data_IF_355146342321
#
_entry.id   IF_355146342321
#
_cell.length_a   1.000
_cell.length_b   1.000
_cell.length_c   1.000
_cell.angle_alpha   90.00
_cell.angle_beta   90.00
_cell.angle_gamma   90.00
#
_symmetry.space_group_name_H-M   'P 1'
#
loop_
_entity.id
_entity.type
_entity.pdbx_description
1 polymer ?
#
# COMPACT_ATOMS: atom_id res chain seq x y z
N UNK A 1 7.63 -36.49 27.48
CA UNK A 1 6.82 -36.67 26.52
C UNK A 1 6.94 -35.42 25.66
N UNK A 2 7.47 -35.58 24.42
CA UNK A 2 7.88 -34.45 23.80
C UNK A 2 6.87 -34.47 23.16
N UNK A 3 5.50 -33.41 23.21
CA UNK A 3 4.31 -33.15 22.26
C UNK A 3 5.34 -32.54 21.07
N UNK A 4 5.59 -32.83 19.92
CA UNK A 4 5.58 -32.09 18.76
C UNK A 4 4.54 -31.79 18.16
N UNK A 5 4.08 -30.76 18.30
CA UNK A 5 2.95 -29.61 17.74
C UNK A 5 3.43 -30.49 16.30
N UNK A 6 2.67 -31.18 15.62
CA UNK A 6 2.95 -31.21 14.01
C UNK A 6 1.49 -29.70 13.95
N UNK A 7 2.10 -29.12 13.57
CA UNK A 7 1.73 -28.15 13.16
C UNK A 7 1.12 -28.08 11.83
N UNK A 8 0.25 -28.25 11.56
CA UNK A 8 -0.49 -28.72 10.05
C UNK A 8 -0.92 -27.64 9.00
N UNK A 9 0.15 -28.00 8.22
CA UNK A 9 -0.21 -26.65 7.00
C UNK A 9 -1.65 -26.29 6.98
N UNK A 10 -2.02 -25.77 7.31
CA UNK A 10 -3.63 -24.92 7.26
C UNK A 10 -3.78 -24.68 5.75
N UNK A 11 -4.16 -25.39 5.26
CA UNK A 11 -4.60 -25.26 3.83
C UNK A 11 -5.37 -23.79 4.04
N UNK A 12 -5.70 -23.22 2.75
CA UNK A 12 -6.44 -22.15 2.21
C UNK A 12 -7.87 -21.99 2.78
N UNK A 13 -8.10 -21.47 3.80
CA UNK A 13 -9.55 -21.80 4.22
C UNK A 13 -10.62 -20.28 3.53
N UNK A 14 -11.60 -20.35 3.33
CA UNK A 14 -12.96 -19.89 2.60
C UNK A 14 -13.97 -19.38 3.97
N UNK A 15 -14.42 -18.35 3.85
CA UNK A 15 -14.99 -17.96 5.13
C UNK A 15 -16.06 -17.08 3.96
N UNK A 16 -17.12 -17.06 4.32
CA UNK A 16 -18.67 -16.47 3.90
C UNK A 16 -18.92 -15.50 5.15
N UNK A 17 -19.28 -14.59 4.90
CA UNK A 17 -19.96 -13.52 6.18
C UNK A 17 -20.96 -12.68 5.98
N UNK A 18 -21.62 -12.45 6.96
CA UNK A 18 -22.71 -11.26 6.40
C UNK A 18 -22.89 -10.78 7.54
N UNK A 19 -22.55 -10.51 8.30
CA UNK A 19 -22.34 -9.21 9.54
C UNK A 19 -21.97 -7.87 9.38
N UNK A 20 -21.86 -7.82 8.48
CA UNK A 20 -21.97 -6.17 8.11
C UNK A 20 -23.07 -5.81 6.78
N UNK A 21 -24.08 -6.64 6.62
CA UNK A 21 -25.21 -6.42 5.45
C UNK A 21 -25.63 -5.24 5.75
N UNK A 22 -25.99 -4.56 7.34
CA UNK A 22 -26.75 -3.82 7.35
C UNK A 22 -25.75 -2.16 7.81
N UNK A 23 -24.81 -2.69 7.35
CA UNK A 23 -23.73 -1.35 7.84
C UNK A 23 -23.21 -0.84 6.27
N UNK A 24 -23.40 1.08 6.49
CA UNK A 24 -23.28 1.65 5.22
C UNK A 24 -21.47 2.04 5.00
N UNK A 25 -20.59 1.49 6.38
CA UNK A 25 -18.90 1.61 5.99
C UNK A 25 -18.53 0.53 7.00
N UNK A 26 -17.54 0.15 6.21
CA UNK A 26 -16.93 -1.22 6.89
C UNK A 26 -15.59 -0.60 7.27
N UNK A 27 -14.55 -0.91 8.57
CA UNK A 27 -13.65 -0.64 8.80
C UNK A 27 -13.12 -1.75 8.82
N UNK A 28 -11.27 -1.59 8.28
CA UNK A 28 -10.37 -2.90 8.42
C UNK A 28 -8.92 -2.00 9.52
N UNK A 29 -8.18 -2.69 10.20
CA UNK A 29 -7.25 -3.09 10.82
C UNK A 29 -6.82 -4.34 11.17
N UNK A 30 -5.22 -4.51 11.31
CA UNK A 30 -4.80 -5.65 11.47
C UNK A 30 -3.17 -4.92 12.70
N UNK A 31 -3.12 -5.89 13.54
CA UNK A 31 -2.02 -5.89 14.34
C UNK A 31 -1.35 -6.83 14.35
N UNK A 32 -0.45 -7.43 15.85
CA UNK A 32 -0.07 -8.73 15.78
C UNK A 32 -0.47 -9.78 16.73
N UNK A 33 -1.87 -8.93 16.76
CA UNK A 33 -2.90 -10.11 17.55
C UNK A 33 -3.64 -10.56 16.71
N UNK A 34 -3.95 -9.51 15.27
CA UNK A 34 -5.10 -10.02 14.75
C UNK A 34 -5.04 -9.32 13.35
N UNK A 35 -6.17 -9.51 12.85
CA UNK A 35 -6.61 -8.89 11.56
C UNK A 35 -8.28 -8.64 11.76
N UNK A 36 -8.49 -7.41 11.36
CA UNK A 36 -10.41 -6.89 11.73
C UNK A 36 -11.04 -6.35 10.82
N UNK A 37 -12.18 -6.57 11.40
CA UNK A 37 -12.83 -5.62 10.11
C UNK A 37 -14.29 -5.53 10.84
N UNK A 38 -14.49 -4.08 11.60
CA UNK A 38 -15.72 -3.38 12.19
C UNK A 38 -16.42 -2.88 11.56
N UNK A 39 -17.76 -2.67 12.10
CA UNK A 39 -18.62 -1.63 11.61
C UNK A 39 -19.52 -1.29 12.61
N UNK A 40 -20.40 0.35 12.10
CA UNK A 40 -21.61 0.19 12.95
C UNK A 40 -22.85 0.78 12.09
N UNK A 41 -24.10 0.72 12.73
CA UNK A 41 -25.75 1.29 12.33
C UNK A 41 -26.20 1.82 12.72
N UNK A 42 -26.32 2.99 13.18
CA UNK A 42 -26.89 3.96 14.22
C UNK A 42 -26.49 3.59 15.26
N UNK A 43 -27.36 2.26 16.55
CA UNK A 43 -27.33 1.69 17.57
C UNK A 43 -26.34 0.51 18.01
N UNK A 44 -26.24 -0.11 16.76
CA UNK A 44 -25.52 -1.69 16.98
C UNK A 44 -23.96 -1.53 16.39
N UNK A 45 -22.73 -1.85 16.83
CA UNK A 45 -21.44 -2.06 16.67
C UNK A 45 -21.03 -3.33 16.37
N UNK A 46 -20.55 -3.63 15.10
CA UNK A 46 -20.36 -5.26 15.11
C UNK A 46 -18.57 -5.14 15.03
N UNK A 47 -18.07 -6.15 15.31
CA UNK A 47 -16.88 -6.61 14.78
C UNK A 47 -16.62 -8.37 14.20
N UNK A 48 -15.41 -8.22 13.57
CA UNK A 48 -15.01 -9.64 12.59
C UNK A 48 -13.79 -9.91 13.30
N UNK A 49 -13.45 -10.68 13.99
CA UNK A 49 -11.82 -11.37 13.47
C UNK A 49 -11.73 -12.49 12.69
N UNK A 50 -10.94 -12.45 12.15
CA UNK A 50 -10.70 -13.52 10.88
C UNK A 50 -8.99 -14.41 11.55
N UNK A 51 -8.37 -13.21 11.56
CA UNK A 51 -6.75 -14.32 12.10
C UNK A 51 -6.39 -13.85 13.50
N UNK A 52 -6.48 -15.03 14.52
CA UNK A 52 -5.51 -15.86 14.61
C UNK A 52 -6.83 -17.43 14.63
N UNK A 53 -8.72 -16.85 14.94
CA UNK A 53 -9.87 -17.59 14.83
C UNK A 53 -10.38 -15.78 14.46
N UNK A 54 -11.37 -17.38 13.53
CA UNK A 54 -12.83 -16.36 12.81
C UNK A 54 -13.75 -16.29 13.88
N UNK A 55 -14.58 -14.87 14.42
CA UNK A 55 -15.26 -14.89 15.46
C UNK A 55 -15.94 -13.61 14.74
N UNK A 56 -17.04 -13.32 15.45
CA UNK A 56 -17.82 -12.36 15.30
C UNK A 56 -18.68 -11.75 16.70
N UNK A 57 -19.04 -10.81 16.38
CA UNK A 57 -19.43 -10.26 17.89
C UNK A 57 -20.31 -8.74 17.33
N UNK A 58 -21.37 -8.42 18.08
CA UNK A 58 -22.40 -7.18 18.11
C UNK A 58 -22.85 -6.77 19.55
N UNK A 59 -22.98 -5.29 19.66
CA UNK A 59 -23.87 -4.83 20.68
C UNK A 59 -24.01 -3.32 20.24
N UNK A 60 -25.75 -3.57 20.74
CA UNK A 60 -26.27 -2.79 20.77
C UNK A 60 -26.58 -1.12 21.92
N UNK A 61 -26.05 -0.15 21.95
CA UNK A 61 -26.44 1.05 22.77
C UNK A 61 -27.37 1.70 22.66
N UNK A 62 -27.80 2.29 23.97
CA UNK A 62 -28.97 3.05 24.62
C UNK A 62 -29.06 4.26 23.93
N UNK A 63 -28.63 3.97 22.56
CA UNK A 63 -28.18 5.40 21.56
C UNK A 63 -28.65 5.54 20.80
N UNK A 64 -27.08 6.68 19.80
CA UNK A 64 -26.71 6.20 19.11
C UNK A 64 -24.92 6.50 18.79
N UNK A 65 -24.15 5.46 18.10
CA UNK A 65 -22.41 6.20 17.62
C UNK A 65 -22.60 7.45 16.91
N UNK A 66 -21.94 7.80 17.53
CA UNK A 66 -21.46 9.74 16.78
C UNK A 66 -20.11 9.45 16.31
N UNK A 67 -19.39 8.63 16.45
CA UNK A 67 -17.75 9.13 15.81
C UNK A 67 -17.81 7.87 15.86
N UNK A 68 -16.59 7.52 14.60
CA UNK A 68 -16.28 6.49 13.69
C UNK A 68 -15.50 5.38 14.70
N UNK A 69 -15.74 3.88 14.82
CA UNK A 69 -14.69 3.24 15.88
C UNK A 69 -13.44 2.97 15.38
N UNK A 70 -12.92 2.60 16.12
CA UNK A 70 -11.43 2.58 15.88
C UNK A 70 -11.00 1.20 16.60
N UNK A 71 -9.53 0.72 16.71
CA UNK A 71 -9.33 -0.61 17.16
C UNK A 71 -8.27 -0.23 17.87
N UNK A 72 -8.02 -0.67 19.44
CA UNK A 72 -6.96 -0.81 20.51
C UNK A 72 -6.48 -2.35 20.36
N UNK A 73 -5.26 -2.60 20.08
CA UNK A 73 -4.97 -3.86 19.71
C UNK A 73 -6.28 -5.39 19.08
N UNK A 74 -7.53 -6.13 19.90
CA UNK A 74 -7.45 -6.88 19.82
C UNK A 74 -9.19 -6.21 20.55
N UNK A 75 -8.86 -5.03 20.68
CA UNK A 75 -10.75 -4.65 21.43
C UNK A 75 -11.07 -3.18 20.22
N UNK A 76 -12.28 -3.62 19.65
CA UNK A 76 -13.48 -2.17 19.45
C UNK A 76 -13.21 -1.47 20.43
N UNK A 77 -13.45 -0.01 20.02
CA UNK A 77 -13.87 1.09 20.60
C UNK A 77 -14.58 1.88 20.24
N UNK A 78 -16.00 2.44 20.27
CA UNK A 78 -17.02 3.31 19.92
C UNK A 78 -17.66 4.13 20.45
N UNK A 79 -17.37 5.34 20.17
CA UNK A 79 -18.37 6.71 21.17
C UNK A 79 -19.37 6.29 20.71
N UNK A 80 -20.00 6.85 21.68
CA UNK A 80 -21.95 6.86 21.40
C UNK A 80 -22.49 8.26 22.21
N UNK A 81 -23.58 8.57 22.12
CA UNK A 81 -24.39 9.44 22.95
C UNK A 81 -25.45 8.43 23.02
N UNK A 82 -25.87 8.90 24.59
CA UNK A 82 -26.95 8.05 25.16
C UNK A 82 -28.08 8.62 25.22
N UNK A 83 -29.44 8.20 24.96
CA UNK A 83 -30.54 8.67 25.34
C UNK A 83 -30.71 10.11 25.62
N UNK A 84 -30.12 10.02 27.26
CA UNK A 84 -29.75 11.34 27.89
C UNK A 84 -28.47 12.37 27.50
N UNK A 85 -28.51 12.23 26.53
CA UNK A 85 -27.17 13.44 25.93
C UNK A 85 -26.11 13.56 26.50
N UNK A 86 -25.41 12.19 27.08
CA UNK A 86 -24.07 11.80 27.69
C UNK A 86 -23.48 11.12 26.70
N UNK A 87 -22.01 11.30 26.04
CA UNK A 87 -21.22 11.12 25.61
C UNK A 87 -20.42 9.50 26.83
N UNK A 88 -20.43 8.41 25.53
CA UNK A 88 -19.47 7.36 26.10
C UNK A 88 -18.84 6.35 25.22
N UNK A 89 -17.88 5.57 25.99
CA UNK A 89 -16.99 4.89 25.10
C UNK A 89 -17.94 3.18 25.36
N UNK A 90 -18.32 2.60 24.54
CA UNK A 90 -18.39 0.75 24.63
C UNK A 90 -16.97 0.24 23.79
N UNK A 91 -16.73 -0.50 24.50
CA UNK A 91 -15.24 -1.55 24.01
C UNK A 91 -15.68 -2.94 24.14
N UNK A 92 -15.09 -3.60 22.72
CA UNK A 92 -15.74 -4.97 22.58
C UNK A 92 -14.04 -5.50 22.26
N UNK A 93 -14.13 -7.19 22.98
CA UNK A 93 -12.98 -7.44 22.52
C UNK A 93 -13.86 -8.68 21.26
N UNK A 94 -12.53 -8.42 20.21
CA UNK A 94 -12.62 -8.76 19.42
C UNK A 94 -12.71 -10.74 18.80
N UNK A 95 -12.09 -11.28 20.23
CA UNK A 95 -11.68 -12.33 20.72
C UNK A 95 -13.09 -13.19 21.36
N UNK A 96 -12.98 -12.85 22.39
CA UNK A 96 -14.26 -13.68 23.54
C UNK A 96 -15.69 -12.39 24.01
N UNK A 97 -15.41 -11.46 22.78
CA UNK A 97 -17.02 -10.90 23.03
C UNK A 97 -17.47 -9.80 24.10
N UNK A 98 -15.92 -9.69 24.96
CA UNK A 98 -16.76 -9.26 26.59
C UNK A 98 -16.67 -7.46 26.37
N UNK A 99 -18.02 -7.04 26.48
CA UNK A 99 -18.06 -5.54 26.48
C UNK A 99 -17.88 -4.77 27.78
N UNK A 100 -17.17 -3.75 27.52
CA UNK A 100 -16.80 -2.93 29.24
C UNK A 100 -17.07 -1.44 28.73
N UNK A 101 -17.65 -0.54 29.52
CA UNK A 101 -17.80 0.59 29.44
C UNK A 101 -16.95 1.88 30.07
N UNK A 102 -16.69 2.99 29.55
CA UNK A 102 -15.44 3.59 29.86
C UNK A 102 -17.11 4.71 30.12
N UNK A 103 -17.37 5.39 31.44
CA UNK A 103 -17.72 6.64 32.20
C UNK A 103 -17.17 7.34 32.13
N UNK A 104 -16.79 8.52 31.40
CA UNK A 104 -16.21 9.39 31.66
C UNK A 104 -17.03 10.58 30.97
N UNK A 105 -17.75 11.80 31.75
CA UNK A 105 -17.92 12.56 31.35
C UNK A 105 -16.98 13.69 30.76
N UNK A 106 -15.38 13.69 31.01
CA UNK A 106 -14.53 14.20 30.36
C UNK A 106 -14.51 14.11 28.56
N UNK A 107 -15.74 13.34 27.90
CA UNK A 107 -15.70 13.37 26.33
C UNK A 107 -16.91 14.34 26.19
N UNK A 108 -17.96 14.76 27.10
CA UNK A 108 -18.98 15.74 27.08
C UNK A 108 -18.18 17.01 26.35
N UNK A 109 -17.07 17.35 26.88
CA UNK A 109 -16.26 18.45 26.55
C UNK A 109 -15.11 18.70 25.49
N UNK A 110 -15.12 17.12 24.69
CA UNK A 110 -14.41 17.05 23.44
C UNK A 110 -15.02 16.65 22.02
N UNK A 111 -14.56 16.65 21.37
CA UNK A 111 -15.06 16.79 19.79
C UNK A 111 -14.43 15.36 19.16
N UNK A 112 -15.06 14.25 19.09
CA UNK A 112 -14.92 12.85 19.15
C UNK A 112 -14.00 12.27 17.83
N UNK A 113 -14.01 13.43 16.85
CA UNK A 113 -13.02 13.40 15.50
C UNK A 113 -11.52 13.70 16.36
N UNK A 114 -11.07 14.42 17.36
CA UNK A 114 -10.09 14.57 17.56
C UNK A 114 -9.24 13.66 18.60
N UNK A 115 -9.95 12.04 18.78
CA UNK A 115 -9.45 11.47 19.92
C UNK A 115 -8.88 10.09 19.44
N UNK A 116 -8.34 9.63 20.13
CA UNK A 116 -7.33 8.14 20.17
C UNK A 116 -7.21 7.39 21.00
N UNK A 117 -7.70 6.16 21.63
CA UNK A 117 -7.40 5.37 22.37
C UNK A 117 -6.88 4.34 22.21
N UNK A 118 -5.96 4.22 23.51
CA UNK A 118 -4.86 3.23 23.15
C UNK A 118 -4.34 3.21 24.42
N UNK A 119 -3.91 2.12 24.99
CA UNK A 119 -3.39 1.70 26.25
C UNK A 119 -3.95 1.99 27.06
N UNK A 120 -5.26 1.76 27.02
CA UNK A 120 -6.03 2.60 28.50
C UNK A 120 -5.99 3.99 28.64
N UNK A 121 -5.71 4.60 27.77
CA UNK A 121 -5.54 6.15 27.86
C UNK A 121 -6.19 6.34 26.39
N UNK A 122 -7.56 7.91 27.26
CA UNK A 122 -7.46 9.10 25.95
C UNK A 122 -6.56 9.76 25.65
N UNK A 123 -6.04 9.91 24.40
CA UNK A 123 -5.41 10.83 23.99
C UNK A 123 -6.64 11.99 23.10
N UNK A 124 -6.38 13.18 23.38
CA UNK A 124 -7.18 14.13 22.90
C UNK A 124 -6.43 15.26 22.30
N UNK A 125 -6.71 15.48 20.85
CA UNK A 125 -5.53 16.71 20.57
C UNK A 125 -6.35 18.51 21.32
N UNK A 126 -5.65 19.35 21.30
CA UNK A 126 -5.91 20.38 22.03
C UNK A 126 -4.90 21.38 21.04
N UNK A 127 -5.95 22.13 21.38
CA UNK A 127 -5.40 24.06 20.57
C UNK A 127 -5.33 25.09 21.62
N UNK A 128 -4.48 25.27 22.20
CA UNK A 128 -4.33 26.78 22.86
C UNK A 128 -3.87 28.01 21.88
N UNK A 129 -3.81 29.02 22.31
CA UNK A 129 -3.85 30.00 21.40
C UNK A 129 -2.76 30.43 20.45
N UNK A 130 -1.80 29.14 20.33
CA UNK A 130 -0.30 29.12 19.34
C UNK A 130 -0.37 27.75 19.39
N UNK A 131 -0.97 26.93 19.91
CA UNK A 131 0.10 25.43 19.55
C UNK A 131 -1.28 24.34 19.32
N UNK A 132 -1.16 23.36 18.22
CA UNK A 132 -1.84 22.34 18.54
C UNK A 132 -0.88 21.15 18.91
N UNK A 133 -1.16 20.68 20.08
CA UNK A 133 -0.82 19.50 20.97
C UNK A 133 -1.85 18.55 21.60
N UNK A 134 -1.01 17.32 21.93
CA UNK A 134 -2.12 16.07 22.47
C UNK A 134 -2.30 15.84 24.33
N UNK A 135 -2.90 15.96 24.53
CA UNK A 135 -3.49 15.71 26.19
C UNK A 135 -3.61 14.05 25.99
N UNK A 136 -3.51 13.84 27.22
CA UNK A 136 -3.40 11.85 27.87
C UNK A 136 -4.61 11.79 28.93
N UNK A 137 -5.44 11.36 29.21
CA UNK A 137 -6.56 11.45 30.04
C UNK A 137 -6.47 9.34 30.71
N UNK A 138 -6.85 9.16 31.94
CA UNK A 138 -7.65 7.82 31.99
C UNK A 138 -8.92 8.33 31.69
N UNK A 139 -9.70 7.00 31.90
CA UNK A 139 -11.20 6.78 31.57
C UNK A 139 -11.75 7.61 32.78
N UNK A 140 -11.42 7.49 33.56
CA UNK A 140 -12.17 8.70 34.90
C UNK A 140 -11.67 10.25 34.59
N UNK A 141 -11.20 10.28 33.51
CA UNK A 141 -10.84 11.86 33.28
C UNK A 141 -10.15 12.07 34.24
N UNK A 142 -9.10 11.57 34.63
CA UNK A 142 -7.50 12.32 35.25
C UNK A 142 -6.94 12.58 34.17
N UNK A 143 -6.43 14.05 34.16
CA UNK A 143 -5.53 14.23 33.24
C UNK A 143 -3.96 13.21 33.57
N UNK A 144 -3.34 12.80 32.65
CA UNK A 144 -2.01 12.39 32.93
C UNK A 144 -0.55 13.07 32.25
N UNK A 145 -0.70 13.76 30.78
CA UNK A 145 0.21 14.09 30.55
C UNK A 145 0.22 15.00 29.55
N UNK A 146 0.86 15.79 29.20
CA UNK A 146 0.62 17.18 27.77
C UNK A 146 1.83 16.40 26.81
N UNK A 147 1.71 16.57 25.49
CA UNK A 147 2.66 16.13 24.61
C UNK A 147 2.77 17.75 23.32
N UNK A 148 3.57 18.06 23.51
CA UNK A 148 4.14 19.05 22.58
C UNK A 148 5.22 19.32 22.15
N UNK A 149 5.71 20.26 20.84
CA UNK A 149 6.46 18.89 19.59
C UNK A 149 7.01 20.35 19.30
N UNK A 150 7.94 21.57 20.27
CA UNK A 150 8.60 22.02 20.02
C UNK A 150 8.76 23.63 18.97
N UNK A 151 7.26 24.18 19.18
CA UNK A 151 6.39 25.45 18.49
C UNK A 151 5.89 24.23 16.61
N UNK A 152 5.77 23.05 17.11
CA UNK A 152 5.09 22.49 15.91
C UNK A 152 4.00 22.08 15.99
N UNK A 153 2.39 22.14 15.19
CA UNK A 153 1.19 21.58 15.45
C UNK A 153 1.06 20.48 15.09
N UNK A 154 0.26 19.71 16.14
CA UNK A 154 -0.62 18.68 15.32
C UNK A 154 -1.32 18.38 14.57
N UNK A 155 -1.29 17.70 13.56
CA UNK A 155 -2.32 17.84 12.57
C UNK A 155 -3.46 16.31 12.50
N UNK A 156 -3.11 15.16 13.28
CA UNK A 156 -3.47 14.54 12.77
C UNK A 156 -3.08 13.00 14.38
N UNK A 157 -3.97 12.36 14.89
CA UNK A 157 -3.84 11.36 15.84
C UNK A 157 -4.51 9.97 15.03
N UNK A 158 -3.34 9.20 15.42
CA UNK A 158 -4.00 7.62 15.10
C UNK A 158 -3.53 6.36 16.05
N UNK A 159 -4.16 5.49 16.05
CA UNK A 159 -3.59 4.29 16.70
C UNK A 159 -2.88 3.37 15.45
N UNK A 160 -1.60 2.57 15.85
CA UNK A 160 -1.28 1.67 14.96
C UNK A 160 -0.52 0.56 15.98
N UNK A 161 -0.82 -0.64 16.04
CA UNK A 161 -0.24 -2.23 16.02
C UNK A 161 -0.37 -2.04 18.18
N UNK A 162 -1.22 -0.43 18.76
CA UNK A 162 -1.30 -0.59 19.92
C UNK A 162 -0.34 0.26 20.64
N UNK A 163 0.05 1.31 19.39
CA UNK A 163 0.33 2.39 19.90
C UNK A 163 -0.35 3.64 19.48
N UNK A 164 -0.60 4.76 20.11
CA UNK A 164 -0.67 5.98 19.83
C UNK A 164 0.23 6.62 19.01
N UNK A 165 0.10 7.18 17.72
CA UNK A 165 0.76 8.14 16.85
C UNK A 165 0.52 9.46 16.44
N UNK A 166 1.07 10.49 16.44
CA UNK A 166 1.40 11.70 16.48
C UNK A 166 1.71 12.07 15.13
N UNK A 167 0.94 12.65 14.11
CA UNK A 167 1.54 13.43 12.75
C UNK A 167 1.60 15.05 13.07
N UNK A 168 2.76 15.61 12.88
CA UNK A 168 2.62 17.13 12.94
C UNK A 168 2.60 17.70 11.30
N UNK A 169 2.24 19.00 11.25
CA UNK A 169 2.21 19.54 9.91
C UNK A 169 3.33 19.01 9.02
N UNK A 170 4.57 19.41 9.33
CA UNK A 170 5.74 18.99 8.89
C UNK A 170 6.08 17.62 8.37
N UNK A 171 5.22 16.78 8.39
CA UNK A 171 5.48 15.52 8.21
C UNK A 171 6.06 14.61 9.31
N UNK A 172 6.23 15.38 10.60
CA UNK A 172 7.35 14.88 11.85
C UNK A 172 5.92 13.38 12.15
N UNK A 173 6.16 12.43 12.30
CA UNK A 173 5.68 11.47 13.01
C UNK A 173 6.47 10.70 14.62
N UNK A 174 5.34 11.18 15.64
CA UNK A 174 6.01 10.45 16.64
C UNK A 174 5.00 9.38 17.71
N UNK A 175 5.70 8.49 18.24
CA UNK A 175 4.75 7.50 19.00
C UNK A 175 4.84 8.30 20.30
N UNK A 176 3.58 7.83 21.00
CA UNK A 176 3.57 8.52 22.43
C UNK A 176 3.67 6.89 22.98
N UNK A 177 4.43 7.29 24.01
CA UNK A 177 4.61 6.54 25.09
C UNK A 177 4.06 6.79 26.38
N UNK A 178 4.56 6.30 27.83
CA UNK A 178 3.73 6.96 29.13
C UNK A 178 3.81 8.23 29.15
N UNK A 179 5.16 8.60 29.18
CA UNK A 179 5.38 10.20 29.83
C UNK A 179 6.12 10.53 28.50
N UNK A 180 6.27 10.32 27.43
CA UNK A 180 7.42 10.73 26.29
C UNK A 180 6.82 10.84 24.95
N UNK A 181 7.28 11.59 24.47
CA UNK A 181 6.90 11.67 22.42
C UNK A 181 7.98 10.77 22.00
N UNK A 182 8.30 9.98 21.32
CA UNK A 182 9.82 8.74 20.47
C UNK A 182 9.37 9.26 19.21
N UNK A 183 10.42 10.35 18.46
CA UNK A 183 10.05 10.38 17.05
C UNK A 183 10.39 8.88 16.24
N UNK A 184 9.50 8.73 15.62
CA UNK A 184 9.52 7.48 14.08
C UNK A 184 10.01 7.63 13.61
N UNK A 185 9.42 8.59 12.47
CA UNK A 185 10.01 8.94 11.02
C UNK A 185 9.05 9.99 10.64
N UNK A 186 9.55 10.65 9.07
CA UNK A 186 9.01 11.34 8.31
C UNK A 186 7.86 10.97 7.11
N UNK A 187 7.30 11.91 7.26
CA UNK A 187 6.08 11.06 5.68
C UNK A 187 5.80 12.25 5.00
N UNK A 188 6.05 12.20 3.64
CA UNK A 188 5.94 13.09 2.57
C UNK A 188 4.53 14.00 3.11
N UNK A 189 3.26 13.19 2.71
CA UNK A 189 1.75 14.21 2.70
C UNK A 189 1.49 13.60 4.11
N UNK A 190 0.74 14.70 4.39
CA UNK A 190 0.09 15.00 5.98
C UNK A 190 -0.98 14.96 5.61
N UNK A 191 -2.26 14.76 4.52
CA UNK A 191 -3.33 15.02 4.59
C UNK A 191 -4.29 13.61 5.07
N UNK A 192 -3.59 12.35 4.44
CA UNK A 192 -4.04 10.74 4.45
C UNK A 192 -3.26 9.85 4.79
N UNK A 193 -3.27 9.20 5.45
CA UNK A 193 -3.16 8.06 5.58
C UNK A 193 -3.66 6.64 6.38
N UNK A 194 -3.46 6.14 5.39
CA UNK A 194 -3.96 4.14 5.82
C UNK A 194 -3.06 3.66 6.88
N UNK A 195 -3.62 3.02 7.73
CA UNK A 195 -2.99 1.67 8.18
C UNK A 195 -2.38 0.70 7.05
N UNK A 196 -1.36 0.44 7.22
CA UNK A 196 -1.36 -1.15 5.98
C UNK A 196 -0.85 -2.25 6.40
N UNK A 197 -0.59 -2.33 7.86
CA UNK A 197 -0.08 -3.13 8.89
C UNK A 197 0.19 -3.17 10.20
N UNK A 198 0.77 -3.92 10.88
CA UNK A 198 1.13 -3.92 11.92
C UNK A 198 2.83 -3.34 11.95
N UNK A 199 2.89 -2.09 12.57
CA UNK A 199 4.14 -0.76 12.19
C UNK A 199 4.15 -0.17 11.04
N UNK A 200 3.13 -0.43 10.18
CA UNK A 200 3.34 0.41 8.89
C UNK A 200 1.99 1.42 8.26
N UNK A 201 2.75 2.34 7.52
CA UNK A 201 1.73 3.60 7.34
C UNK A 201 1.73 3.65 5.80
N UNK A 202 0.87 3.72 4.96
CA UNK A 202 0.79 4.50 3.88
C UNK A 202 0.10 5.94 3.57
N UNK A 203 0.79 6.92 2.47
CA UNK A 203 0.03 7.75 2.31
C UNK A 203 -0.96 7.65 0.81
N UNK A 204 -1.60 8.32 0.53
CA UNK A 204 -2.87 8.74 -0.84
C UNK A 204 -1.74 8.64 -2.07
N UNK A 205 -0.24 8.25 -2.25
CA UNK A 205 0.11 7.53 -2.61
C UNK A 205 0.84 7.09 -3.04
N UNK A 206 0.62 5.89 -2.26
CA UNK A 206 1.52 4.51 -1.93
C UNK A 206 2.53 4.47 -1.67
N UNK A 207 3.14 5.80 -0.81
CA UNK A 207 4.27 5.56 -0.05
C UNK A 207 4.59 4.75 1.28
N UNK A 208 5.27 3.61 1.36
CA UNK A 208 5.01 3.38 2.74
C UNK A 208 6.17 3.39 4.15
N UNK A 209 5.84 3.47 5.01
CA UNK A 209 6.57 4.27 6.18
C UNK A 209 6.74 3.30 7.57
N UNK A 210 7.95 2.79 7.85
CA UNK A 210 8.09 1.97 8.86
C UNK A 210 7.92 3.16 9.99
N UNK A 211 7.25 2.81 11.48
CA UNK A 211 7.14 3.11 12.25
C UNK A 211 7.90 2.81 13.68
N UNK A 212 8.95 2.21 13.16
CA UNK A 212 9.92 1.14 14.41
C UNK A 212 11.16 1.41 13.50
N UNK A 213 11.24 1.69 12.27
CA UNK A 213 12.70 1.85 12.10
C UNK A 213 13.46 3.19 11.35
N UNK A 214 12.70 4.46 11.33
CA UNK A 214 12.71 5.35 10.94
C UNK A 214 13.32 5.71 9.32
N UNK A 215 12.32 4.15 8.42
CA UNK A 215 12.73 4.12 6.87
C UNK A 215 11.75 4.15 6.19
N UNK A 216 11.54 5.02 5.25
CA UNK A 216 11.02 4.98 4.33
C UNK A 216 11.47 3.75 2.89
N UNK A 217 10.51 3.29 2.81
CA UNK A 217 10.71 2.50 1.32
C UNK A 217 9.59 2.94 0.39
N UNK A 218 10.48 2.98 -0.11
CA UNK A 218 10.51 3.68 -1.65
C UNK A 218 9.92 3.05 -2.80
N UNK A 219 9.10 3.49 -3.89
CA UNK A 219 8.36 2.78 -4.85
C UNK A 219 8.09 1.20 -4.65
N UNK A 220 6.90 1.03 -4.41
CA UNK A 220 6.18 -0.20 -5.06
C UNK A 220 5.59 0.06 -5.47
N UNK A 221 5.21 0.41 -6.60
CA UNK A 221 4.13 0.50 -7.52
C UNK A 221 2.73 0.86 -7.11
N UNK A 222 1.84 2.19 -7.39
CA UNK A 222 0.61 2.92 -7.34
C UNK A 222 -0.24 1.79 -7.40
N UNK A 223 -0.42 1.48 -5.87
CA UNK A 223 -1.36 0.33 -4.96
C UNK A 223 -2.38 1.08 -4.98
N UNK A 224 -3.11 1.39 -5.76
CA UNK A 224 -5.02 1.82 -6.00
C UNK A 224 -5.51 0.66 -5.36
N UNK A 225 -5.27 -0.43 -5.85
CA UNK A 225 -5.50 -1.68 -5.14
C UNK A 225 -5.54 -2.06 -3.44
N UNK A 226 -6.26 -2.22 -2.89
CA UNK A 226 -5.61 -3.34 -1.23
C UNK A 226 -4.83 -3.73 -1.29
N UNK A 227 -3.70 -3.24 -0.32
CA UNK A 227 -2.35 -4.10 -0.16
C UNK A 227 -2.21 -3.93 1.53
N UNK A 228 -1.69 -4.66 1.94
CA UNK A 228 -0.86 -4.75 3.27
C UNK A 228 0.51 -4.75 3.43
N UNK A 229 1.15 -4.53 4.76
CA UNK A 229 2.89 -4.55 4.64
C UNK A 229 3.08 -5.26 5.78
N UNK A 230 4.22 -6.15 5.79
CA UNK A 230 4.46 -6.88 6.77
C UNK A 230 5.96 -6.31 6.86
N UNK A 231 6.59 -7.02 8.09
CA UNK A 231 8.54 -6.61 8.38
C UNK A 231 9.53 -7.06 6.76
N UNK A 232 8.98 -8.11 6.22
CA UNK A 232 9.47 -8.90 5.48
C UNK A 232 8.91 -8.82 3.53
N UNK A 233 7.42 -8.13 3.69
CA UNK A 233 6.94 -8.24 2.53
C UNK A 233 5.19 -7.51 2.37
N UNK A 234 5.14 -7.59 1.25
CA UNK A 234 4.04 -6.08 0.61
C UNK A 234 3.28 -7.42 0.11
N UNK A 235 2.05 -7.47 0.60
CA UNK A 235 1.23 -8.41 -0.17
C UNK A 235 -0.14 -7.19 -1.06
N UNK A 236 -0.55 -7.50 -2.18
CA UNK A 236 -1.69 -6.89 -2.83
C UNK A 236 -2.17 -7.51 -4.06
N UNK A 237 -3.50 -7.52 -4.42
CA UNK A 237 -4.46 -8.20 -5.12
C UNK A 237 -4.12 -7.41 -6.71
N UNK A 238 -3.89 -8.22 -7.47
CA UNK A 238 -4.12 -8.21 -8.86
C UNK A 238 -4.75 -8.70 -10.05
N UNK A 239 -5.63 -8.83 -10.63
CA UNK A 239 -6.08 -9.50 -11.69
C UNK A 239 -6.35 -11.49 -11.36
N UNK A 240 -7.46 -11.23 -10.42
CA UNK A 240 -7.43 -12.48 -9.65
C UNK A 240 -6.53 -12.84 -9.28
N UNK A 241 -5.13 -12.79 -8.33
CA UNK A 241 -4.43 -13.12 -7.79
C UNK A 241 -4.14 -12.05 -6.74
N UNK A 242 -3.87 -13.02 -5.27
CA UNK A 242 -2.91 -12.19 -4.67
C UNK A 242 -1.65 -12.33 -4.31
N UNK A 243 -0.52 -10.81 -5.11
CA UNK A 243 0.98 -11.57 -4.52
C UNK A 243 1.52 -10.88 -3.58
N UNK A 244 2.48 -12.11 -2.95
CA UNK A 244 3.40 -11.12 -2.35
C UNK A 244 4.55 -11.08 -2.86
N UNK A 245 5.67 -10.01 -2.41
CA UNK A 245 6.88 -9.41 -2.47
C UNK A 245 7.01 -8.69 -2.06
N UNK A 246 8.52 -9.24 -1.40
CA UNK A 246 9.96 -8.65 -0.59
C UNK A 246 9.65 -7.15 -0.89
N UNK A 247 9.89 -6.57 0.30
CA UNK A 247 10.27 -5.16 0.75
C UNK A 247 11.30 -4.66 -0.35
N UNK A 248 12.16 -5.67 -0.40
CA UNK A 248 13.80 -5.58 -1.16
C UNK A 248 13.59 -5.52 -3.06
N UNK A 249 12.07 -5.80 -3.15
CA UNK A 249 11.96 -6.82 -5.08
C UNK A 249 12.68 -7.52 -4.90
N UNK A 250 13.54 -8.32 -4.06
CA UNK A 250 14.18 -9.58 -4.37
C UNK A 250 13.06 -10.95 -4.83
N UNK A 251 11.97 -11.14 -4.46
CA UNK A 251 11.30 -12.24 -5.24
C UNK A 251 9.68 -11.45 -4.88
N UNK A 252 9.23 -12.24 -5.73
CA UNK A 252 7.66 -11.93 -5.86
C UNK A 252 6.88 -13.30 -6.58
N UNK A 253 5.95 -14.09 -5.20
CA UNK A 253 5.17 -15.19 -5.24
C UNK A 253 3.63 -14.36 -5.64
N UNK A 254 2.71 -15.96 -5.86
CA UNK A 254 1.42 -15.36 -5.98
C UNK A 254 0.50 -16.31 -5.57
N UNK A 255 -0.81 -15.99 -5.40
CA UNK A 255 -1.82 -17.43 -5.02
C UNK A 255 -2.87 -16.99 -5.97
N UNK A 256 -3.46 -17.53 -6.57
CA UNK A 256 -4.48 -17.58 -7.45
C UNK A 256 -5.95 -17.64 -6.49
N UNK A 257 -6.73 -16.49 -6.61
CA UNK A 257 -8.14 -16.71 -5.97
C UNK A 257 -8.95 -16.39 -6.86
N UNK A 258 -9.02 -16.01 -8.23
CA UNK A 258 -10.17 -16.21 -8.87
C UNK A 258 -11.55 -14.95 -8.38
N UNK A 259 -11.19 -14.47 -7.92
CA UNK A 259 -12.21 -13.30 -7.19
C UNK A 259 -11.26 -12.05 -7.20
N UNK A 260 -12.54 -11.32 -7.27
CA UNK A 260 -12.51 -9.49 -7.18
C UNK A 260 -11.94 -9.41 -5.35
N UNK A 261 -10.98 -8.92 -5.08
CA UNK A 261 -10.24 -8.45 -3.69
C UNK A 261 -10.42 -6.76 -3.35
N UNK A 262 -11.19 -6.48 -2.41
CA UNK A 262 -11.44 -4.92 -1.69
C UNK A 262 -10.83 -4.71 -0.68
N UNK A 263 -9.82 -5.82 0.21
CA UNK A 263 -9.14 -5.85 1.31
C UNK A 263 -8.60 -6.50 1.32
N UNK A 264 -7.09 -5.90 1.76
CA UNK A 264 -6.39 -7.30 2.15
C UNK A 264 -5.55 -6.83 3.09
N UNK A 265 -5.55 -7.35 4.12
CA UNK A 265 -4.63 -7.41 5.63
C UNK A 265 -4.03 -8.60 5.83
N UNK A 266 -2.72 -8.39 6.50
CA UNK A 266 -1.58 -9.73 7.21
C UNK A 266 -1.34 -9.45 8.61
N UNK A 267 -2.17 -10.91 8.96
CA UNK A 267 -1.74 -10.71 10.43
C UNK A 267 -1.42 -12.10 10.94
N UNK A 268 -0.80 -12.18 11.88
CA UNK A 268 -0.42 -13.84 12.54
C UNK A 268 0.53 -14.77 11.57
N UNK A 269 0.70 -14.02 10.53
CA UNK A 269 1.44 -14.89 9.83
C UNK A 269 0.70 -15.16 7.91
N UNK A 270 -0.45 -14.25 8.52
CA UNK A 270 -1.66 -15.37 7.39
C UNK A 270 -2.06 -13.83 6.62
N UNK A 271 -2.42 -13.79 4.71
CA UNK A 271 -3.05 -12.93 4.60
C UNK A 271 -4.63 -13.10 4.55
N UNK A 272 -5.49 -11.82 4.88
CA UNK A 272 -6.43 -12.10 4.88
C UNK A 272 -7.56 -11.56 3.51
N UNK A 273 -7.73 -11.73 2.52
CA UNK A 273 -8.10 -11.29 1.36
C UNK A 273 -9.88 -11.10 1.12
N UNK A 274 -10.37 -10.24 1.45
CA UNK A 274 -11.71 -10.02 1.80
C UNK A 274 -12.39 -9.46 0.48
N UNK A 275 -13.64 -9.96 -0.19
CA UNK A 275 -14.35 -9.19 -1.49
C UNK A 275 -15.01 -8.10 -1.54
N UNK A 276 -14.72 -7.19 -2.04
CA UNK A 276 -15.75 -5.58 -2.70
C UNK A 276 -16.86 -5.54 -1.78
N UNK A 277 -17.83 -6.51 -1.57
CA UNK A 277 -18.91 -7.07 -1.51
C UNK A 277 -18.57 -6.84 0.35
N UNK A 278 -17.56 -7.19 0.85
CA UNK A 278 -17.35 -7.91 2.21
C UNK A 278 -18.50 -8.92 2.86
N UNK A 279 -18.50 -9.86 1.99
CA UNK A 279 -19.43 -11.40 1.63
C UNK A 279 -18.32 -12.23 2.20
N UNK A 280 -17.30 -12.54 1.75
CA UNK A 280 -16.57 -13.32 1.90
C UNK A 280 -14.86 -13.10 2.03
N UNK A 281 -13.95 -13.68 2.94
CA UNK A 281 -13.03 -14.32 3.38
C UNK A 281 -11.99 -15.12 2.87
N UNK A 282 -10.91 -14.87 2.70
CA UNK A 282 -9.63 -15.94 1.82
C UNK A 282 -8.72 -15.96 2.88
N UNK A 283 -8.39 -16.90 3.51
CA UNK A 283 -7.31 -16.86 4.25
C UNK A 283 -6.18 -17.73 3.88
N UNK A 284 -5.18 -17.10 3.29
CA UNK A 284 -4.04 -17.50 3.05
C UNK A 284 -2.46 -18.08 3.87
N UNK A 285 -1.96 -18.76 3.60
CA UNK A 285 -0.80 -19.24 4.39
C UNK A 285 0.78 -18.64 3.99
N UNK A 286 1.48 -18.14 4.34
CA UNK A 286 2.87 -18.02 3.93
C UNK A 286 3.31 -19.33 2.97
N UNK A 287 2.83 -20.49 3.03
CA UNK A 287 3.50 -21.55 2.25
C UNK A 287 2.33 -21.44 0.77
N UNK A 288 1.16 -20.60 0.81
CA UNK A 288 0.52 -21.34 -0.42
C UNK A 288 0.90 -20.57 -1.10
N UNK A 289 1.85 -19.38 -1.07
CA UNK A 289 2.43 -18.40 -2.55
C UNK A 289 3.01 -19.40 -2.78
N UNK A 290 2.96 -19.50 -4.16
CA UNK A 290 3.85 -19.77 -5.36
C UNK A 290 4.98 -19.30 -5.57
N UNK A 291 6.19 -19.53 -6.08
CA UNK A 291 6.79 -18.88 -6.81
C UNK A 291 6.34 -18.71 -8.09
N UNK A 292 6.77 -17.81 -8.77
CA UNK A 292 6.36 -17.20 -10.21
C UNK A 292 7.66 -17.77 -11.06
N UNK A 293 7.26 -19.06 -11.67
CA UNK A 293 8.19 -19.45 -12.29
C UNK A 293 8.13 -18.79 -14.11
N UNK A 294 9.41 -18.53 -13.96
CA UNK A 294 9.05 -17.79 -15.78
C UNK A 294 9.15 -18.85 -16.58
N UNK A 295 9.52 -19.63 -16.70
CA UNK A 295 9.69 -20.82 -17.40
C UNK A 295 8.68 -21.99 -17.85
N UNK A 296 7.39 -21.11 -18.77
CA UNK A 296 6.81 -22.59 -19.77
C UNK A 296 7.39 -22.27 -21.21
N UNK A 297 8.07 -22.53 -21.68
CA UNK A 297 8.87 -23.38 -22.94
C UNK A 297 8.07 -24.92 -23.28
N UNK A 298 6.67 -25.11 -23.82
CA UNK A 298 6.29 -26.18 -24.02
C UNK A 298 7.58 -26.20 -25.85
N UNK A 299 8.05 -27.51 -25.75
CA UNK A 299 9.20 -27.40 -27.23
C UNK A 299 8.26 -27.69 -28.87
N UNK A 300 8.05 -27.23 -29.11
CA UNK A 300 8.64 -27.75 -30.75
C UNK A 300 9.95 -27.38 -31.30
N UNK A 301 10.95 -28.32 -31.19
CA UNK A 301 12.34 -28.39 -31.97
C UNK A 301 11.93 -27.98 -33.34
N UNK A 302 13.09 -26.93 -33.76
CA UNK A 302 13.66 -26.49 -35.43
C UNK A 302 14.86 -27.43 -35.44
N UNK A 303 14.88 -28.72 -36.47
CA UNK A 303 16.08 -29.33 -36.77
C UNK A 303 17.06 -28.15 -37.34
N UNK A 304 18.11 -28.48 -37.17
CA UNK A 304 19.12 -28.15 -38.10
C UNK A 304 18.68 -27.54 -39.52
N UNK A 305 19.65 -25.74 -40.03
CA UNK A 305 20.66 -26.15 -41.06
C UNK A 305 20.99 -24.77 -41.21
N UNK A 306 22.31 -25.11 -41.97
CA UNK A 306 23.48 -24.16 -42.06
C UNK A 306 23.56 -22.67 -42.61
N UNK A 307 23.68 -21.84 -41.88
CA UNK A 307 24.65 -20.74 -42.91
C UNK A 307 24.99 -19.55 -43.00
N UNK A 308 25.95 -18.97 -42.77
CA UNK A 308 26.14 -17.30 -43.30
C UNK A 308 25.85 -16.10 -42.72
N UNK A 309 26.47 -15.00 -41.37
CA UNK A 309 26.14 -14.04 -41.10
C UNK A 309 25.77 -12.95 -41.88
N UNK A 310 24.67 -12.40 -41.63
CA UNK A 310 24.29 -11.06 -41.99
C UNK A 310 24.43 -10.17 -40.74
N UNK A 311 24.39 -9.00 -40.28
CA UNK A 311 24.52 -8.25 -39.11
C UNK A 311 22.78 -7.94 -39.66
N UNK A 312 21.58 -8.19 -38.84
CA UNK A 312 20.58 -7.96 -39.13
C UNK A 312 20.14 -7.63 -37.21
N UNK A 313 19.96 -6.50 -36.91
CA UNK A 313 19.04 -5.87 -36.01
C UNK A 313 17.91 -6.65 -35.67
N UNK A 314 17.50 -8.01 -35.32
CA UNK A 314 16.51 -8.44 -34.74
C UNK A 314 16.26 -9.07 -33.72
N UNK A 315 16.52 -8.33 -32.40
CA UNK A 315 15.49 -9.41 -31.12
C UNK A 315 14.26 -9.28 -31.69
N UNK A 316 13.89 -10.39 -31.74
CA UNK A 316 12.12 -10.01 -31.50
C UNK A 316 11.84 -10.70 -30.31
N UNK A 317 11.88 -9.13 -29.73
CA UNK A 317 10.81 -8.86 -28.25
C UNK A 317 9.44 -9.19 -28.50
N UNK A 318 9.32 -9.93 -27.33
CA UNK A 318 8.02 -10.69 -27.22
C UNK A 318 6.78 -10.12 -25.86
N UNK A 319 6.09 -10.37 -26.40
CA UNK A 319 5.01 -9.25 -25.31
C UNK A 319 5.53 -9.20 -23.95
N UNK A 320 6.09 -10.37 -23.30
CA UNK A 320 6.13 -10.40 -22.01
C UNK A 320 7.87 -9.87 -21.46
N UNK A 321 8.64 -9.72 -22.76
CA UNK A 321 9.46 -8.59 -22.42
C UNK A 321 8.91 -6.71 -22.33
N UNK A 322 7.96 -6.29 -22.55
CA UNK A 322 7.28 -4.88 -21.83
C UNK A 322 6.69 -4.93 -20.45
N UNK A 323 7.36 -4.28 -19.92
CA UNK A 323 7.03 -3.68 -18.78
C UNK A 323 6.25 -2.85 -18.48
N UNK A 324 4.46 -2.64 -18.33
CA UNK A 324 3.54 -2.42 -18.04
C UNK A 324 3.66 -1.89 -16.62
N UNK A 325 3.24 -1.01 -16.44
CA UNK A 325 3.49 -0.01 -14.92
C UNK A 325 2.66 0.92 -14.81
N UNK A 326 2.01 0.61 -13.28
CA UNK A 326 0.94 1.43 -12.87
C UNK A 326 1.04 2.97 -12.76
N UNK A 327 1.89 3.59 -12.99
CA UNK A 327 2.21 4.93 -12.51
C UNK A 327 1.82 5.55 -14.39
N UNK A 328 1.31 4.20 -15.53
CA UNK A 328 0.89 4.78 -16.39
C UNK A 328 2.20 4.77 -17.66
N UNK A 329 3.35 3.95 -17.73
CA UNK A 329 3.86 4.01 -18.33
C UNK A 329 4.22 1.94 -19.35
N UNK A 330 5.29 2.37 -20.56
CA UNK A 330 5.31 0.87 -20.77
C UNK A 330 6.69 0.70 -21.20
N UNK A 331 7.55 0.41 -20.63
CA UNK A 331 9.01 0.14 -20.27
C UNK A 331 9.82 -0.74 -21.03
N UNK A 332 11.16 -0.79 -20.66
CA UNK A 332 11.93 -1.59 -21.06
C UNK A 332 11.80 -1.90 -22.80
N UNK A 333 11.73 -0.90 -23.52
CA UNK A 333 11.23 -0.71 -25.04
C UNK A 333 12.87 -0.53 -25.22
N UNK A 334 13.83 -1.47 -26.15
CA UNK A 334 14.78 -1.33 -26.75
C UNK A 334 14.66 0.13 -27.90
N UNK A 335 16.00 0.75 -27.88
CA UNK A 335 16.35 1.56 -28.95
C UNK A 335 16.04 1.47 -30.32
N UNK A 336 15.27 1.80 -31.18
CA UNK A 336 15.38 1.36 -32.35
C UNK A 336 13.87 0.64 -32.64
N UNK A 337 13.50 0.44 -31.78
CA UNK A 337 11.61 -0.45 -31.79
C UNK A 337 10.64 0.71 -32.29
N UNK A 338 9.98 0.01 -33.35
CA UNK A 338 8.85 1.09 -34.07
C UNK A 338 7.47 0.28 -33.61
N UNK A 339 6.54 1.53 -33.95
CA UNK A 339 5.49 1.59 -33.81
C UNK A 339 4.40 0.27 -34.05
N UNK A 340 4.74 -0.16 -35.33
CA UNK A 340 4.34 -1.43 -36.19
C UNK A 340 5.06 -2.61 -35.22
N UNK A 341 6.33 -2.91 -34.74
CA UNK A 341 6.46 -3.74 -34.38
C UNK A 341 5.94 -3.88 -32.63
N UNK A 342 6.17 -3.08 -32.03
CA UNK A 342 5.20 -2.80 -30.78
C UNK A 342 4.29 -3.61 -30.77
N UNK A 343 3.08 -3.21 -31.54
CA UNK A 343 1.76 -3.57 -31.53
C UNK A 343 1.70 -4.64 -32.37
N UNK A 344 2.88 -5.35 -33.36
CA UNK A 344 2.87 -7.00 -33.18
C UNK A 344 3.23 -7.82 -32.44
N UNK A 345 4.25 -7.21 -31.47
CA UNK A 345 4.91 -8.03 -30.55
C UNK A 345 3.52 -8.13 -28.89
N UNK A 346 2.91 -6.97 -28.91
CA UNK A 346 2.08 -6.24 -27.50
C UNK A 346 0.75 -6.53 -28.57
N UNK A 347 -0.25 -7.65 -28.66
CA UNK A 347 -1.43 -7.40 -29.45
C UNK A 347 -2.46 -6.29 -28.91
N UNK A 348 -2.57 -6.33 -27.35
CA UNK A 348 -3.35 -5.69 -26.98
C UNK A 348 -3.32 -3.92 -27.12
N UNK A 349 -2.33 -3.77 -27.63
CA UNK A 349 -2.08 -2.14 -28.16
C UNK A 349 -2.83 -2.28 -29.55
N UNK A 350 -4.20 -0.93 -28.99
CA UNK A 350 -4.92 -0.43 -30.42
C UNK A 350 -4.26 0.32 -30.96
N UNK A 351 -3.67 1.41 -30.39
CA UNK A 351 -3.43 2.75 -31.34
C UNK A 351 -2.05 3.43 -30.77
N UNK A 352 -0.62 3.76 -31.22
CA UNK A 352 0.32 4.95 -31.07
C UNK A 352 0.49 6.10 -31.48
N UNK A 353 0.66 7.17 -30.86
CA UNK A 353 0.09 8.09 -30.80
C UNK A 353 1.80 9.40 -30.44
N UNK A 354 2.23 10.42 -31.22
CA UNK A 354 3.13 11.26 -30.24
C UNK A 354 1.92 11.93 -29.13
N UNK A 355 3.03 12.64 -28.51
CA UNK A 355 2.12 13.40 -27.45
C UNK A 355 1.61 14.63 -27.82
N UNK A 356 0.96 14.95 -29.14
CA UNK A 356 0.15 15.82 -29.57
C UNK A 356 -1.21 14.67 -30.03
N UNK A 357 -0.99 13.40 -29.53
CA UNK A 357 -2.43 12.76 -30.26
C UNK A 357 -2.04 12.35 -31.77
N UNK A 358 -1.36 12.59 -32.88
CA UNK A 358 -0.69 12.33 -33.80
C UNK A 358 -0.44 10.94 -34.41
N UNK A 359 -1.12 9.98 -35.11
CA UNK A 359 -0.47 8.68 -35.63
C UNK A 359 0.57 8.88 -35.86
N UNK A 360 1.74 7.22 -35.13
CA UNK A 360 3.12 7.66 -34.85
C UNK A 360 3.44 6.44 -35.61
N UNK A 361 3.96 6.09 -37.19
CA UNK A 361 4.21 5.15 -37.65
C UNK A 361 6.00 4.71 -37.48
N UNK A 362 6.55 5.48 -37.13
CA UNK A 362 8.27 5.55 -37.30
C UNK A 362 8.67 4.58 -35.65
N UNK A 363 9.92 5.21 -35.11
CA UNK A 363 10.65 4.80 -34.23
C UNK A 363 9.82 5.22 -33.22
N UNK A 364 9.58 4.08 -32.06
CA UNK A 364 8.74 4.80 -30.64
C UNK A 364 10.38 5.91 -30.15
N UNK A 365 9.99 6.64 -29.43
CA UNK A 365 10.53 7.79 -28.33
C UNK A 365 9.77 7.84 -26.86
N UNK A 366 10.84 8.02 -26.10
CA UNK A 366 9.99 8.68 -24.81
C UNK A 366 9.16 9.65 -24.46
N UNK A 367 7.97 9.23 -24.49
CA UNK A 367 6.87 10.66 -24.26
C UNK A 367 5.47 10.07 -25.27
N UNK A 368 6.17 9.00 -26.24
CA UNK A 368 5.04 8.77 -27.22
C UNK A 368 3.68 8.03 -26.07
N UNK A 369 2.55 8.09 -26.67
CA UNK A 369 1.29 7.56 -26.03
C UNK A 369 1.49 6.31 -27.16
N UNK A 370 0.90 4.93 -25.90
CA UNK A 370 0.00 3.64 -26.89
C UNK A 370 -1.40 4.19 -25.69
N UNK A 371 -2.28 3.60 -27.07
CA UNK A 371 -3.54 2.94 -26.57
C UNK A 371 -3.78 1.54 -26.35
N UNK A 372 -4.57 0.97 -25.27
CA UNK A 372 -4.76 -0.20 -25.14
C UNK A 372 -6.25 -0.02 -24.88
N UNK A 373 -7.22 -1.52 -24.83
CA UNK A 373 -8.71 -1.15 -24.74
C UNK A 373 -9.13 -0.78 -23.81
N UNK A 374 -8.36 -0.71 -22.67
CA UNK A 374 -8.79 -0.36 -21.40
C UNK A 374 -8.05 0.86 -20.56
N UNK A 375 -7.01 1.41 -21.20
CA UNK A 375 -6.25 2.56 -20.92
C UNK A 375 -5.02 2.56 -21.63
N UNK A 376 -4.28 3.84 -21.51
CA UNK A 376 -3.58 4.44 -22.19
C UNK A 376 -1.66 4.66 -21.50
N UNK A 377 -0.92 4.08 -21.82
CA UNK A 377 0.17 4.46 -21.41
C UNK A 377 1.71 5.20 -22.07
N UNK A 378 2.43 5.97 -21.47
CA UNK A 378 3.31 6.70 -22.01
C UNK A 378 4.37 5.38 -22.40
N UNK A 379 5.16 5.97 -23.35
CA UNK A 379 6.38 5.19 -23.65
C UNK A 379 7.56 5.43 -23.46
N UNK A 380 8.53 4.30 -22.72
CA UNK A 380 9.83 4.61 -22.17
C UNK A 380 10.47 4.27 -23.11
N UNK A 381 11.51 4.25 -23.84
CA UNK A 381 12.52 3.94 -24.84
C UNK A 381 13.90 4.38 -23.57
N UNK A 382 14.58 2.47 -23.32
CA UNK A 382 15.95 3.04 -22.47
C UNK A 382 16.72 3.60 -23.13
N UNK A 383 17.55 4.67 -22.37
CA UNK A 383 18.13 5.70 -22.70
C UNK A 383 18.12 6.45 -23.63
N UNK A 384 17.06 7.08 -23.82
CA UNK A 384 16.06 7.81 -24.56
C UNK A 384 15.56 9.15 -23.85
N UNK A 385 16.77 9.89 -22.90
CA UNK A 385 16.47 10.46 -21.97
C UNK A 385 15.51 11.67 -22.66
N UNK A 386 16.00 12.39 -23.33
CA UNK A 386 15.67 13.69 -24.74
C UNK A 386 14.36 13.12 -25.24
N UNK A 387 13.63 12.06 -25.21
CA UNK A 387 12.51 11.54 -25.73
C UNK A 387 12.85 12.08 -26.94
N UNK A 388 13.74 12.12 -28.39
CA UNK A 388 13.97 12.03 -29.59
C UNK A 388 13.60 10.89 -30.06
N UNK A 389 13.82 9.74 -29.76
CA UNK A 389 13.79 8.41 -30.57
C UNK A 389 15.09 7.75 -30.81
N UNK A 390 16.07 8.47 -30.24
CA UNK A 390 17.47 7.93 -30.47
C UNK A 390 18.50 8.29 -29.17
N UNK A 391 18.82 7.39 -29.04
CA UNK A 391 19.88 7.18 -27.93
C UNK A 391 20.96 7.72 -28.73
N UNK A 392 21.78 9.01 -28.44
CA UNK A 392 23.13 10.20 -28.80
C UNK A 392 23.46 10.43 -27.86
N UNK A 393 24.48 10.81 -27.89
CA UNK A 393 25.61 12.51 -27.15
C UNK A 393 24.32 12.79 -26.16
N UNK A 394 23.46 13.42 -26.64
CA UNK A 394 22.28 14.26 -25.73
C UNK A 394 21.92 13.68 -24.81
N UNK A 395 21.73 12.74 -24.61
CA UNK A 395 20.99 11.79 -23.77
C UNK A 395 21.71 11.80 -22.62
N UNK A 396 22.80 11.00 -22.41
CA UNK A 396 24.09 10.92 -21.25
C UNK A 396 23.97 12.11 -21.15
N UNK A 397 24.31 13.41 -21.85
CA UNK A 397 24.54 14.24 -21.50
C UNK A 397 23.62 15.75 -20.74
N UNK A 398 22.23 14.86 -20.80
CA UNK A 398 21.44 15.73 -20.21
C UNK A 398 21.42 14.48 -18.89
N UNK A 399 21.69 13.53 -18.70
CA UNK A 399 21.34 12.46 -17.54
C UNK A 399 23.16 13.08 -16.91
N UNK A 400 23.89 13.37 -16.91
CA UNK A 400 25.36 13.78 -16.91
C UNK A 400 24.81 15.40 -15.77
N UNK A 401 24.01 16.14 -16.28
CA UNK A 401 23.61 17.42 -15.97
C UNK A 401 22.58 16.99 -14.64
N UNK A 402 21.78 16.25 -14.68
CA UNK A 402 20.66 15.98 -13.52
C UNK A 402 22.01 15.29 -12.54
N UNK A 403 22.67 14.44 -12.90
CA UNK A 403 23.34 13.62 -11.50
C UNK A 403 24.35 15.08 -10.87
N UNK A 404 24.46 15.97 -11.70
CA UNK A 404 25.79 17.14 -11.15
C UNK A 404 24.22 18.39 -10.46
N UNK A 405 22.89 18.15 -10.46
CA UNK A 405 22.18 18.45 -10.23
C UNK A 405 21.70 19.77 -11.02
N UNK A 406 21.89 19.87 -12.24
CA UNK A 406 21.86 21.47 -13.13
C UNK A 406 21.13 21.29 -13.71
N UNK A 407 19.95 19.87 -14.25
CA UNK A 407 18.92 19.93 -14.57
C UNK A 407 18.29 18.68 -14.08
N UNK A 408 17.04 18.85 -13.60
CA UNK A 408 15.98 17.94 -13.35
C UNK A 408 15.41 17.15 -14.42
N UNK A 409 14.61 15.80 -14.47
CA UNK A 409 13.98 15.11 -15.47
C UNK A 409 13.41 14.34 -14.59
N UNK A 410 12.07 14.30 -15.09
CA UNK A 410 10.45 13.89 -14.35
C UNK A 410 10.18 12.43 -15.07
N UNK A 411 9.47 11.80 -14.42
CA UNK A 411 8.31 11.31 -15.70
C UNK A 411 9.24 9.78 -15.97
N UNK A 412 8.95 9.58 -17.62
CA UNK A 412 9.06 8.48 -18.69
C UNK A 412 10.55 9.31 -18.97
N UNK A 413 11.38 9.82 -18.80
CA UNK A 413 12.76 10.85 -19.28
C UNK A 413 13.18 10.28 -18.01
N UNK A 414 12.91 10.54 -16.63
CA UNK A 414 13.22 9.72 -15.42
C UNK A 414 13.51 8.50 -15.74
N UNK A 415 12.43 7.82 -16.02
CA UNK A 415 12.61 6.02 -16.30
C UNK A 415 13.33 5.68 -17.45
N UNK A 416 13.71 6.28 -18.46
CA UNK A 416 14.38 5.59 -19.46
C UNK A 416 15.53 6.31 -19.19
N UNK A 417 16.30 6.92 -18.20
CA UNK A 417 17.64 7.33 -17.70
C UNK A 417 18.33 5.65 -16.57
N UNK A 418 16.72 5.19 -16.21
CA UNK A 418 17.35 4.02 -15.28
C UNK A 418 17.49 2.95 -16.36
N UNK A 419 18.61 2.80 -16.82
CA UNK A 419 18.78 2.02 -18.47
C UNK A 419 19.24 0.57 -18.00
N UNK A 420 19.60 0.16 -16.85
CA UNK A 420 19.90 -0.81 -16.07
C UNK A 420 18.52 -1.94 -15.57
N UNK A 421 17.45 -1.10 -15.07
CA UNK A 421 16.58 -1.13 -14.41
C UNK A 421 16.21 -1.48 -13.11
N UNK A 422 17.39 -1.02 -12.31
CA UNK A 422 17.82 -1.27 -10.91
C UNK A 422 16.99 -0.45 -10.20
N UNK A 423 15.90 0.50 -10.52
CA UNK A 423 15.18 1.19 -9.70
C UNK A 423 16.08 2.24 -9.44
N UNK A 424 17.32 2.54 -9.33
CA UNK A 424 18.33 4.37 -9.12
C UNK A 424 18.59 4.35 -10.66
N UNK A 425 18.79 5.79 -10.25
CA UNK A 425 19.52 6.60 -11.43
C UNK A 425 20.46 7.00 -11.17
N UNK A 426 21.61 6.56 -11.43
CA UNK A 426 23.08 6.53 -10.92
C UNK A 426 24.28 6.70 -12.44
N UNK A 427 25.26 6.55 -11.94
CA UNK A 427 26.62 6.78 -12.54
C UNK A 427 26.99 5.41 -13.52
N UNK A 428 26.19 4.56 -13.03
CA UNK A 428 26.09 3.03 -13.61
C UNK A 428 25.26 3.06 -15.17
N UNK A 429 23.80 3.76 -15.00
CA UNK A 429 23.39 4.17 -16.09
C UNK A 429 23.89 4.80 -17.38
N UNK A 430 24.72 6.24 -17.05
CA UNK A 430 25.38 7.17 -17.06
C UNK A 430 26.28 6.38 -18.08
N UNK A 431 27.09 5.27 -17.68
CA UNK A 431 28.27 4.59 -18.76
C UNK A 431 27.30 3.70 -19.38
N UNK A 432 26.32 3.39 -18.79
CA UNK A 432 25.54 2.06 -20.22
C UNK A 432 25.11 2.63 -21.06
N UNK A 433 24.69 3.99 -20.97
CA UNK A 433 23.87 4.46 -21.85
C UNK A 433 24.86 5.52 -22.73
N UNK A 434 26.33 5.32 -22.65
CA UNK A 434 27.31 6.17 -23.26
C UNK A 434 27.86 4.98 -23.99
N UNK A 435 27.89 3.80 -23.56
CA UNK A 435 28.49 2.35 -24.32
C UNK A 435 27.24 2.34 -25.07
N UNK A 436 25.80 1.90 -24.81
CA UNK A 436 25.37 1.60 -25.93
C UNK A 436 24.92 2.18 -26.76
N UNK A 437 25.80 3.34 -27.69
CA UNK A 437 25.81 3.40 -29.00
C UNK A 437 26.25 2.78 -29.89
#
# INVERSE_FOLDING_TARGET
>A
MFFVANMSAIAVEKYNFNTFSNCEEVYFDADDNGAFAFAYNGKTVYTQSFVPTIKSYSFTVDGGFVGVPFIDKDTVCAVYMTNDFKYRIVRINCFDGRVSYVNSDVLDDFNYTDISICNNRLYVMKTDEVYCYVSAYDFNGKHLSDYRFSEKNVNAITTNNGSAYVFLYDGSVYRLDENKAEYCTRVRDCSDFYNSGAGFLSDSRGYIYSLNENKEYTNMYNCTNPFSVSNESIYYYRSGSVYRTSLNNSSITKYEINRNTGKILYACGKVVAITDDYSTATIIGNSDFKKIDFNTNSDTKPQSNNSTDKNDGNSNANFSDYIFTDDGFICNIKSGTTAAQLKKNCPPITSVTDKNGNNLSGKLRTGAVVATKETSYTVVVLGDVTGTGTVSSNDYKLLMKTLTGEKEIFGAYKKAADYNLDGSVDNKDLVLIAQGR
#
